data_IF_575026036447
#
_entry.id   IF_575026036447
#
_cell.length_a   1.000
_cell.length_b   1.000
_cell.length_c   1.000
_cell.angle_alpha   90.00
_cell.angle_beta   90.00
_cell.angle_gamma   90.00
#
_symmetry.space_group_name_H-M   'P 1'
#
loop_
_entity.id
_entity.type
_entity.pdbx_description
1 polymer ?
#
# COMPACT_ATOMS: atom_id res chain seq x y z
N UNK A 1 23.64 8.99 11.63
CA UNK A 1 22.12 8.79 11.48
C UNK A 1 21.90 7.85 10.53
N UNK A 2 22.21 7.23 9.48
CA UNK A 2 22.32 6.72 8.59
C UNK A 2 22.76 5.53 9.00
N UNK A 3 23.87 4.68 9.57
CA UNK A 3 24.41 4.06 10.11
C UNK A 3 23.21 3.09 10.84
N UNK A 4 22.40 3.60 11.89
CA UNK A 4 21.70 3.52 12.95
C UNK A 4 20.25 2.87 12.40
N UNK A 5 19.83 3.22 11.30
CA UNK A 5 18.48 3.07 10.93
C UNK A 5 19.14 1.75 9.87
N UNK A 6 19.93 2.19 9.22
CA UNK A 6 19.94 0.76 8.61
C UNK A 6 20.44 -0.71 9.14
N UNK A 7 21.04 -0.77 10.66
CA UNK A 7 21.16 -1.25 11.68
C UNK A 7 20.06 -2.13 12.05
N UNK A 8 18.98 -1.12 12.08
CA UNK A 8 18.37 -1.27 13.17
C UNK A 8 16.70 -2.08 12.03
N UNK A 9 16.76 -2.08 10.47
CA UNK A 9 16.12 -2.55 9.19
C UNK A 9 16.64 -3.87 9.26
N UNK A 10 17.95 -3.77 9.26
CA UNK A 10 18.86 -5.52 9.32
C UNK A 10 18.37 -6.49 10.12
N UNK A 11 18.29 -5.87 11.68
CA UNK A 11 18.02 -6.88 12.62
C UNK A 11 16.75 -7.01 12.60
N UNK A 12 15.61 -6.42 12.35
CA UNK A 12 14.26 -6.90 11.85
C UNK A 12 14.07 -7.87 10.61
N UNK A 13 14.74 -7.77 9.90
CA UNK A 13 14.78 -8.49 8.42
C UNK A 13 15.50 -9.91 9.18
N UNK A 14 16.29 -9.59 10.04
CA UNK A 14 17.01 -10.66 10.73
C UNK A 14 16.45 -12.15 11.72
N UNK A 15 15.01 -11.35 11.77
CA UNK A 15 14.03 -12.72 12.49
C UNK A 15 13.58 -13.28 11.62
N UNK A 16 13.83 -14.74 12.14
CA UNK A 16 13.24 -15.85 11.29
C UNK A 16 11.97 -15.80 10.75
N UNK A 17 10.71 -15.45 11.45
CA UNK A 17 9.78 -15.09 11.13
C UNK A 17 9.29 -14.29 9.63
N UNK A 18 9.95 -12.85 9.77
CA UNK A 18 9.63 -12.07 9.21
C UNK A 18 10.65 -12.36 7.39
N UNK A 19 12.01 -12.76 7.66
CA UNK A 19 12.46 -13.53 6.84
C UNK A 19 11.65 -14.23 5.65
N UNK A 20 11.32 -15.48 6.42
CA UNK A 20 10.64 -15.87 5.90
C UNK A 20 8.89 -15.87 5.32
N UNK A 21 8.29 -14.35 5.82
CA UNK A 21 7.22 -14.16 5.23
C UNK A 21 7.77 -13.34 4.03
N UNK A 22 8.92 -12.60 3.98
CA UNK A 22 9.19 -11.62 2.95
C UNK A 22 9.60 -12.44 1.50
N UNK A 23 10.25 -13.87 2.16
CA UNK A 23 10.82 -14.82 0.98
C UNK A 23 9.25 -15.17 0.23
N UNK A 24 8.47 -15.67 0.88
CA UNK A 24 7.19 -15.87 0.56
C UNK A 24 6.24 -15.35 -0.28
N UNK A 25 6.38 -13.86 -0.26
CA UNK A 25 5.96 -12.26 -0.84
C UNK A 25 6.31 -12.39 -1.53
N UNK A 26 7.92 -12.41 -1.63
CA UNK A 26 9.38 -12.23 -3.11
C UNK A 26 8.52 -13.60 -4.44
N UNK A 27 8.30 -14.56 -3.58
CA UNK A 27 7.86 -15.96 -4.57
C UNK A 27 6.92 -15.38 -5.02
N UNK A 28 5.67 -15.67 -4.33
CA UNK A 28 4.35 -15.09 -4.94
C UNK A 28 4.23 -13.97 -5.69
N UNK A 29 4.75 -12.83 -5.88
CA UNK A 29 5.09 -11.74 -6.78
C UNK A 29 5.63 -12.26 -7.88
N UNK A 30 6.43 -12.95 -7.70
CA UNK A 30 7.50 -13.32 -9.22
C UNK A 30 6.77 -14.44 -9.62
N UNK A 31 5.90 -15.25 -9.10
CA UNK A 31 5.05 -16.15 -9.94
C UNK A 31 3.64 -15.04 -10.39
N UNK A 32 3.45 -14.30 -10.17
CA UNK A 32 2.55 -13.55 -10.52
C UNK A 32 3.02 -12.89 -11.81
N UNK A 33 4.19 -12.11 -11.72
CA UNK A 33 4.75 -11.84 -13.30
C UNK A 33 4.53 -12.34 -14.42
N UNK A 34 4.70 -13.08 -14.36
CA UNK A 34 4.11 -14.36 -15.85
C UNK A 34 2.57 -14.47 -15.86
N UNK A 35 1.41 -14.09 -14.70
CA UNK A 35 0.48 -14.25 -14.99
C UNK A 35 0.23 -12.85 -16.28
N UNK A 36 -1.21 -14.57 -17.44
CA UNK A 36 -1.05 -13.96 -18.72
C UNK A 36 -1.68 -12.32 -18.63
N UNK A 37 -2.65 -12.16 -17.72
CA UNK A 37 -3.65 -10.72 -17.63
C UNK A 37 -2.12 -9.55 -17.39
N UNK A 38 -0.91 -9.89 -16.93
CA UNK A 38 -0.07 -8.70 -16.58
C UNK A 38 0.65 -8.52 -17.43
N UNK A 39 0.86 -9.72 -18.09
CA UNK A 39 1.72 -9.87 -19.76
C UNK A 39 0.87 -9.06 -20.94
N UNK A 40 -0.34 -9.02 -20.97
CA UNK A 40 -1.36 -8.26 -21.96
C UNK A 40 -1.79 -7.20 -21.77
N UNK A 41 -2.85 -6.91 -20.10
CA UNK A 41 -3.34 -5.98 -19.73
C UNK A 41 -2.61 -5.28 -18.21
N UNK A 42 -1.21 -5.27 -18.24
CA UNK A 42 -1.20 -4.84 -16.84
C UNK A 42 -1.37 -3.85 -16.28
N UNK A 43 -1.97 -2.72 -16.82
CA UNK A 43 -2.58 -1.57 -16.47
C UNK A 43 -3.71 -1.73 -16.39
N UNK A 44 -4.59 -2.82 -16.12
CA UNK A 44 -5.71 -3.00 -16.26
C UNK A 44 -5.90 -3.63 -14.99
N UNK A 45 -5.21 -5.05 -15.41
CA UNK A 45 -4.73 -5.47 -13.33
C UNK A 45 -4.56 -4.52 -12.50
N UNK A 46 -3.41 -3.59 -12.85
CA UNK A 46 -3.13 -2.79 -11.49
C UNK A 46 -4.22 -1.87 -11.58
N UNK A 47 -4.85 -1.51 -11.64
CA UNK A 47 -6.05 -0.66 -12.23
C UNK A 47 -7.38 -1.25 -10.98
N UNK A 48 -8.10 -2.44 -11.62
CA UNK A 48 -8.73 -3.11 -10.75
C UNK A 48 -8.21 -3.91 -9.55
N UNK A 49 -6.64 -3.71 -9.06
CA UNK A 49 -6.32 -4.26 -7.41
C UNK A 49 -5.89 -2.71 -7.03
N UNK A 50 -6.03 -1.62 -7.76
CA UNK A 50 -6.15 -0.35 -6.85
C UNK A 50 -7.53 -0.16 -6.78
N UNK A 51 -8.60 -0.52 -7.73
CA UNK A 51 -10.31 -0.76 -6.83
C UNK A 51 -10.61 -1.76 -5.76
N UNK A 52 -9.95 -2.40 -5.50
CA UNK A 52 -9.67 -3.46 -4.35
C UNK A 52 -9.82 -2.95 -3.74
N UNK A 53 -8.26 -2.35 -3.90
CA UNK A 53 -7.51 -2.07 -2.48
C UNK A 53 -8.38 -0.80 -1.78
N UNK A 54 -9.27 -0.12 -2.29
CA UNK A 54 -10.30 1.20 -1.89
C UNK A 54 -11.30 0.62 -1.52
N UNK A 55 -11.78 0.00 -1.90
CA UNK A 55 -12.91 -1.07 -1.16
C UNK A 55 -12.70 -1.69 0.37
N UNK A 56 -11.60 -2.72 0.09
CA UNK A 56 -10.86 -2.83 1.24
C UNK A 56 -10.88 -2.14 2.42
N UNK A 57 -9.76 -1.08 2.39
CA UNK A 57 -9.34 -0.06 3.16
C UNK A 57 -10.51 1.24 3.43
N UNK A 58 -11.63 0.85 2.50
CA UNK A 58 -12.83 2.18 3.01
C UNK A 58 -13.97 1.07 4.01
N UNK A 59 -13.94 -0.36 3.61
CA UNK A 59 -14.69 -1.30 4.31
C UNK A 59 -14.14 -1.67 5.89
N UNK A 60 -12.68 -1.48 6.21
CA UNK A 60 -12.16 -1.45 7.28
C UNK A 60 -12.05 0.18 7.98
N UNK A 61 -11.89 0.94 7.41
CA UNK A 61 -12.35 2.36 8.15
C UNK A 61 -14.09 2.69 8.61
N UNK A 62 -14.51 1.35 8.23
CA UNK A 62 -16.14 1.45 8.76
C UNK A 62 -16.86 2.57 7.30
N UNK A 63 -16.66 2.72 6.47
CA UNK A 63 -17.21 3.41 5.19
C UNK A 63 -18.68 2.60 5.28
N UNK A 64 -20.00 3.58 5.19
CA UNK A 64 -20.84 2.95 4.81
C UNK A 64 -21.17 2.10 3.49
N UNK A 65 -21.51 1.29 2.84
CA UNK A 65 -21.19 1.26 1.66
C UNK A 65 -21.86 1.86 0.66
N UNK A 66 -21.45 2.28 -0.36
CA UNK A 66 -22.17 3.03 -1.54
C UNK A 66 -22.09 1.93 -3.00
N UNK A 67 -23.04 1.10 -3.43
CA UNK A 67 -23.15 0.74 -4.17
C UNK A 67 -21.92 -0.58 -4.73
N UNK A 68 -22.02 -0.33 -5.77
CA UNK A 68 -20.62 -1.36 -6.44
C UNK A 68 -19.42 0.23 -6.64
N UNK A 69 -18.47 -0.01 -5.44
CA UNK A 69 -17.84 1.40 -5.67
C UNK A 69 -16.61 1.39 -7.35
N UNK A 70 -16.96 -0.01 -7.53
CA UNK A 70 -15.69 -0.35 -9.02
C UNK A 70 -16.39 -0.36 -10.39
N UNK A 71 -17.80 -0.18 -9.99
CA UNK A 71 -18.93 0.18 -11.06
C UNK A 71 -19.06 2.27 -10.89
N UNK A 72 -19.20 2.08 -9.92
CA UNK A 72 -18.64 3.85 -9.94
C UNK A 72 -17.69 4.55 -10.28
N UNK A 73 -16.51 3.50 -10.18
CA UNK A 73 -15.00 4.58 -10.71
C UNK A 73 -14.96 4.39 -11.84
N UNK A 74 -15.50 3.65 -12.54
CA UNK A 74 -15.55 2.79 -13.84
C UNK A 74 -17.32 4.38 -14.57
N UNK A 75 -17.74 4.12 -14.15
CA UNK A 75 -18.96 5.14 -14.58
C UNK A 75 -18.70 6.59 -14.17
N UNK A 76 -17.43 6.76 -13.60
CA UNK A 76 -17.11 8.37 -13.23
C UNK A 76 -17.86 9.30 -12.51
N UNK A 77 -18.98 8.71 -11.59
CA UNK A 77 -19.30 8.78 -10.76
C UNK A 77 -19.17 9.37 -9.61
N UNK A 78 -18.45 10.60 -9.53
CA UNK A 78 -17.05 11.27 -8.56
C UNK A 78 -17.81 11.81 -7.69
N UNK A 79 -17.97 11.63 -6.47
CA UNK A 79 -18.34 12.84 -5.35
C UNK A 79 -17.16 12.95 -4.93
N UNK A 80 -16.63 14.32 -5.27
CA UNK A 80 -15.39 15.02 -4.56
C UNK A 80 -14.71 15.27 -3.03
N UNK A 81 -15.88 14.73 -2.22
CA UNK A 81 -16.19 14.94 -1.09
C UNK A 81 -16.01 14.19 -0.43
N UNK A 82 -16.34 12.39 -0.87
CA UNK A 82 -16.51 11.07 -0.24
C UNK A 82 -14.80 10.73 -0.04
N UNK A 83 -15.11 9.94 1.01
CA UNK A 83 -13.18 9.68 1.86
C UNK A 83 -13.14 8.52 0.65
N UNK A 84 -14.01 7.85 0.07
CA UNK A 84 -13.58 6.45 -0.94
C UNK A 84 -13.39 6.94 -2.51
N UNK A 85 -13.92 8.54 -2.55
CA UNK A 85 -13.05 8.50 -3.65
C UNK A 85 -11.70 9.56 -3.39
N UNK A 86 -11.64 9.91 -2.47
CA UNK A 86 -10.42 10.42 -2.18
C UNK A 86 -9.15 9.35 -1.70
N UNK A 87 -9.59 8.31 -1.25
CA UNK A 87 -8.61 6.93 -1.67
C UNK A 87 -8.19 6.55 -2.96
N UNK A 88 -9.48 6.26 -3.24
CA UNK A 88 -9.19 5.82 -4.97
C UNK A 88 -8.28 7.06 -5.65
N UNK A 89 -8.64 8.09 -5.79
CA UNK A 89 -7.26 9.52 -6.07
C UNK A 89 -6.03 8.98 -6.16
N UNK A 90 -5.89 8.56 -4.13
CA UNK A 90 -4.41 8.38 -3.69
C UNK A 90 -4.05 7.15 -4.36
N UNK A 91 -4.42 6.12 -4.72
CA UNK A 91 -4.31 5.10 -4.91
C UNK A 91 -4.21 4.78 -6.52
N UNK A 92 -5.26 5.65 -7.33
CA UNK A 92 -4.62 5.78 -8.84
C UNK A 92 -3.40 6.04 -9.09
N UNK A 93 -3.05 7.68 -8.37
CA UNK A 93 -2.28 8.49 -8.53
C UNK A 93 -1.22 7.79 -7.80
N UNK A 94 -0.84 6.67 -7.06
CA UNK A 94 0.60 5.51 -7.04
C UNK A 94 0.50 4.84 -8.19
N UNK A 95 -0.26 4.89 -9.31
CA UNK A 95 -0.02 3.73 -9.70
C UNK A 95 1.31 3.88 -11.24
N UNK A 96 0.79 5.93 -11.35
CA UNK A 96 1.89 6.38 -11.75
C UNK A 96 3.30 6.34 -11.52
N UNK A 97 3.38 5.95 -10.61
CA UNK A 97 4.72 5.70 -9.86
C UNK A 97 5.89 4.43 -9.87
N UNK A 98 4.67 3.48 -10.59
CA UNK A 98 5.25 2.10 -10.61
C UNK A 98 6.38 1.86 -11.47
N UNK A 99 6.48 2.19 -12.95
CA UNK A 99 6.97 2.34 -13.74
C UNK A 99 5.91 1.26 -14.70
N UNK A 100 6.80 1.13 -16.21
CA UNK A 100 6.10 -0.49 -16.62
C UNK A 100 6.50 -1.51 -16.21
N UNK A 101 5.96 -2.39 -16.53
CA UNK A 101 6.27 -4.06 -15.60
C UNK A 101 7.58 -4.96 -16.13
N UNK A 102 8.45 -4.94 -15.44
CA UNK A 102 9.96 -5.20 -16.08
C UNK A 102 10.53 -4.19 -16.19
N UNK A 103 10.14 -2.79 -16.14
CA UNK A 103 11.17 -1.57 -16.43
C UNK A 103 11.77 -1.18 -15.36
N UNK A 104 12.73 -0.25 -15.96
CA UNK A 104 13.59 0.90 -14.89
C UNK A 104 12.22 1.22 -13.84
N UNK A 105 12.84 1.30 -12.54
CA UNK A 105 11.75 1.43 -11.11
C UNK A 105 11.37 2.62 -11.72
N UNK A 106 10.35 3.97 -10.98
CA UNK A 106 10.49 5.38 -10.99
C UNK A 106 10.94 5.86 -10.08
N UNK A 107 12.08 6.91 -10.00
CA UNK A 107 12.74 7.61 -9.51
C UNK A 107 12.56 8.99 -8.90
N UNK A 108 10.71 9.28 -8.97
CA UNK A 108 10.32 10.20 -8.38
C UNK A 108 10.94 10.32 -6.84
N UNK A 109 11.75 11.59 -6.56
CA UNK A 109 11.88 11.46 -4.66
C UNK A 109 11.17 11.51 -3.97
N UNK A 110 10.85 11.18 -2.77
CA UNK A 110 10.01 10.83 -2.04
C UNK A 110 9.16 12.24 -1.51
N UNK A 111 9.36 13.37 -1.54
CA UNK A 111 8.84 14.30 -1.32
C UNK A 111 7.92 15.32 -2.03
N UNK A 112 8.08 14.58 -3.92
CA UNK A 112 7.15 15.07 -4.72
C UNK A 112 6.18 13.78 -4.28
N UNK A 113 6.88 12.59 -4.47
CA UNK A 113 5.55 11.20 -4.11
C UNK A 113 4.54 11.87 -3.19
N UNK A 114 4.79 12.18 -1.48
CA UNK A 114 4.31 12.50 -0.82
C UNK A 114 3.36 13.93 -1.43
N UNK A 115 4.03 14.67 -1.64
CA UNK A 115 3.02 16.24 -2.13
C UNK A 115 2.27 15.69 -3.27
N UNK A 116 2.34 14.71 -4.15
CA UNK A 116 1.50 14.62 -5.22
C UNK A 116 -0.01 13.98 -4.68
N UNK A 117 0.53 12.97 -3.78
CA UNK A 117 -0.18 11.67 -2.94
C UNK A 117 -1.22 12.73 -2.22
N UNK A 118 -0.88 13.84 -1.76
CA UNK A 118 -1.35 14.79 -0.78
C UNK A 118 -2.62 15.83 -0.99
N UNK A 119 -2.02 16.12 -2.27
CA UNK A 119 -3.17 16.70 -3.22
C UNK A 119 -4.31 16.48 -3.55
N UNK A 120 -4.07 14.98 -4.16
CA UNK A 120 -5.15 13.85 -4.42
C UNK A 120 -6.09 13.75 -3.69
N UNK A 121 -5.37 13.28 -2.50
CA UNK A 121 -6.45 12.94 -1.18
C UNK A 121 -6.92 13.76 -0.64
N UNK A 122 -6.38 15.35 -0.98
CA UNK A 122 -7.12 16.47 -0.45
C UNK A 122 -6.77 16.53 1.26
N UNK A 123 -5.29 16.17 1.63
CA UNK A 123 -4.99 16.40 3.04
C UNK A 123 -4.37 17.11 3.07
N UNK A 124 -4.76 18.25 4.80
CA UNK A 124 -4.48 19.00 4.75
C UNK A 124 -2.54 18.79 5.23
N UNK A 125 -2.48 20.46 5.34
CA UNK A 125 -0.98 20.54 5.63
C UNK A 125 -0.36 19.74 6.83
N UNK A 126 0.66 18.96 7.01
CA UNK A 126 0.86 18.51 8.24
C UNK A 126 1.09 19.04 9.37
N UNK A 127 0.52 18.92 10.60
CA UNK A 127 0.95 19.13 11.70
C UNK A 127 2.26 18.83 12.06
N UNK A 128 2.45 19.73 13.34
CA UNK A 128 4.17 18.87 13.99
C UNK A 128 4.58 17.04 13.91
N UNK A 129 3.90 16.90 14.26
CA UNK A 129 3.62 15.20 14.16
C UNK A 129 3.38 14.57 13.03
N UNK A 130 2.43 14.75 12.49
CA UNK A 130 2.29 14.22 11.18
C UNK A 130 3.58 14.27 10.29
N UNK A 131 3.82 15.96 10.39
CA UNK A 131 5.75 16.31 9.58
C UNK A 131 7.03 15.10 10.14
N UNK A 132 6.59 15.27 11.48
CA UNK A 132 7.71 13.59 11.77
C UNK A 132 7.76 13.12 11.15
N UNK A 133 6.26 12.29 10.97
CA UNK A 133 6.45 11.13 10.49
C UNK A 133 6.83 10.69 8.79
N UNK A 134 6.04 12.30 8.29
CA UNK A 134 6.21 12.00 6.96
C UNK A 134 8.21 12.22 7.05
N UNK A 135 8.86 12.88 7.28
CA UNK A 135 10.22 13.00 7.66
C UNK A 135 11.03 11.41 7.75
N UNK A 136 10.22 10.47 8.79
CA UNK A 136 10.78 9.48 8.50
C UNK A 136 10.26 8.65 7.50
N UNK A 137 8.80 8.56 7.29
CA UNK A 137 8.88 7.94 5.27
C UNK A 137 10.06 8.36 4.32
N UNK A 138 9.82 10.03 4.40
CA UNK A 138 10.98 9.87 3.29
C UNK A 138 12.61 9.48 3.54
N UNK A 139 13.12 9.25 4.63
CA UNK A 139 14.44 8.78 5.47
C UNK A 139 14.20 6.97 4.97
N UNK A 140 13.30 6.17 4.85
CA UNK A 140 12.62 5.29 4.38
C UNK A 140 13.17 4.84 3.65
N UNK A 141 12.32 5.66 2.52
CA UNK A 141 12.13 5.76 0.99
C UNK A 141 13.57 5.56 0.32
N UNK A 142 14.40 6.71 1.12
CA UNK A 142 15.85 6.75 0.74
C UNK A 142 16.78 5.98 1.56
N UNK A 143 16.52 4.97 2.08
CA UNK A 143 17.91 4.39 2.78
C UNK A 143 18.69 3.58 2.10
N UNK A 144 17.70 2.28 1.39
CA UNK A 144 18.25 1.36 1.13
C UNK A 144 18.35 0.25 1.82
N UNK A 145 17.45 -0.76 1.90
CA UNK A 145 17.32 -1.77 2.99
C UNK A 145 16.46 -2.84 2.83
N UNK A 146 16.16 -3.56 3.72
CA UNK A 146 14.90 -4.48 3.37
C UNK A 146 13.90 -4.53 3.10
N UNK A 147 13.45 -4.83 1.79
CA UNK A 147 12.18 -4.05 1.34
C UNK A 147 11.02 -4.82 1.41
N UNK A 148 10.75 -5.48 2.32
CA UNK A 148 9.84 -6.24 3.57
C UNK A 148 9.54 -5.25 4.62
N UNK A 149 10.24 -4.90 5.65
CA UNK A 149 10.61 -4.43 6.71
C UNK A 149 10.40 -2.92 6.45
N UNK A 150 11.16 -2.31 5.36
CA UNK A 150 11.22 -0.53 4.66
C UNK A 150 9.63 -0.57 4.45
N UNK A 151 8.94 -1.15 4.06
CA UNK A 151 7.68 -1.08 3.15
C UNK A 151 6.41 -1.30 4.41
N UNK A 152 6.69 -2.14 5.29
CA UNK A 152 6.08 -2.32 6.77
C UNK A 152 6.36 -1.16 7.52
N UNK A 153 7.16 -0.52 7.92
CA UNK A 153 7.65 1.06 8.92
C UNK A 153 6.79 1.85 7.74
N UNK A 154 6.94 1.85 6.44
CA UNK A 154 6.40 3.49 5.72
C UNK A 154 4.61 2.88 6.26
N UNK A 155 4.19 2.25 5.94
CA UNK A 155 3.01 1.72 6.44
C UNK A 155 2.62 2.26 7.96
N UNK A 156 3.18 2.07 8.76
CA UNK A 156 3.26 2.41 9.88
C UNK A 156 3.26 3.94 10.49
N UNK A 157 4.39 4.05 9.62
CA UNK A 157 4.05 5.77 9.75
C UNK A 157 3.05 6.66 8.85
N UNK A 158 2.79 5.88 8.03
CA UNK A 158 1.55 6.70 7.17
C UNK A 158 0.26 6.36 7.64
N UNK A 159 0.34 5.62 8.32
CA UNK A 159 -1.22 5.36 9.34
C UNK A 159 -0.89 6.28 11.00
N UNK A 160 -0.10 6.53 11.46
CA UNK A 160 0.90 7.88 12.60
C UNK A 160 0.71 9.27 12.61
N UNK A 161 1.02 9.16 10.90
CA UNK A 161 1.14 10.69 9.97
C UNK A 161 -0.83 11.44 10.56
N UNK A 162 -1.31 10.37 10.99
CA UNK A 162 -2.88 10.88 11.49
C UNK A 162 -3.38 12.19 10.69
N UNK A 163 -4.20 11.46 9.51
CA UNK A 163 -5.04 12.48 9.00
C UNK A 163 -6.76 12.54 9.21
N UNK A 164 -6.74 12.45 10.64
CA UNK A 164 -8.13 12.04 11.26
C UNK A 164 -8.95 13.71 11.23
N UNK A 165 -9.47 13.68 9.93
CA UNK A 165 -10.68 14.82 9.72
C UNK A 165 -11.49 13.91 9.90
N UNK A 166 -12.65 14.02 9.65
CA UNK A 166 -14.26 13.22 9.68
C UNK A 166 -14.88 13.12 8.03
N UNK A 167 -13.66 14.08 7.12
CA UNK A 167 -14.33 13.90 5.70
C UNK A 167 -12.86 13.17 4.86
N UNK A 168 -11.61 13.04 5.36
CA UNK A 168 -10.50 12.62 4.98
C UNK A 168 -10.94 11.19 4.22
N UNK A 169 -9.93 10.85 3.29
CA UNK A 169 -9.60 8.99 2.94
C UNK A 169 -8.76 8.39 4.69
N UNK A 170 -9.64 7.22 4.61
CA UNK A 170 -8.86 6.20 5.73
C UNK A 170 -7.43 6.83 5.87
N UNK A 171 -6.83 6.97 7.18
CA UNK A 171 -5.60 6.91 7.86
C UNK A 171 -4.35 6.09 7.24
N UNK A 172 -5.08 4.86 6.67
CA UNK A 172 -4.20 3.99 5.94
C UNK A 172 -4.34 4.03 4.37
N UNK A 173 -4.69 5.28 3.94
CA UNK A 173 -4.92 4.83 2.56
C UNK A 173 -3.39 5.55 2.04
N UNK A 174 -3.14 6.62 2.95
CA UNK A 174 -1.92 7.34 2.62
C UNK A 174 -0.55 6.30 2.63
N UNK A 175 -0.64 6.00 3.74
CA UNK A 175 0.27 4.75 4.09
C UNK A 175 0.91 3.76 3.05
N UNK A 176 -0.82 3.05 2.63
CA UNK A 176 -0.63 1.88 1.95
C UNK A 176 -0.04 2.49 0.50
N UNK A 177 -0.75 3.53 -0.03
CA UNK A 177 0.07 4.30 -1.06
C UNK A 177 1.50 3.75 -1.59
N UNK A 178 1.92 4.72 -0.21
CA UNK A 178 3.38 4.92 -0.33
C UNK A 178 4.32 3.19 0.06
N UNK A 179 3.62 2.48 0.87
CA UNK A 179 4.25 1.42 0.44
C UNK A 179 4.11 0.66 -0.59
N UNK A 180 2.69 0.56 -1.37
CA UNK A 180 2.71 -0.32 -2.85
C UNK A 180 3.65 0.29 -3.76
N UNK A 181 4.01 1.88 -3.92
CA UNK A 181 4.90 2.43 -4.30
C UNK A 181 6.41 1.87 -3.93
N UNK A 182 7.22 2.02 -2.80
CA UNK A 182 8.13 1.22 -2.29
C UNK A 182 8.23 -0.41 -2.58
N UNK A 183 7.26 -0.94 -2.15
CA UNK A 183 6.93 -2.39 -2.65
C UNK A 183 7.55 -3.06 -4.14
N UNK A 184 6.86 -2.13 -4.84
CA UNK A 184 7.07 -1.80 -6.63
C UNK A 184 8.54 -1.64 -6.87
N UNK A 185 8.92 -0.43 -6.33
CA UNK A 185 10.58 -0.23 -6.87
C UNK A 185 11.57 -0.84 -6.35
N UNK A 186 11.39 -1.52 -4.92
CA UNK A 186 11.92 -2.58 -4.90
C UNK A 186 11.93 -3.53 -4.63
N UNK A 187 11.21 -3.87 -5.87
CA UNK A 187 11.15 -5.11 -5.94
C UNK A 187 10.55 -6.72 -5.49
N UNK A 188 9.89 -5.79 -3.88
CA UNK A 188 9.52 -6.55 -3.12
C UNK A 188 8.03 -7.31 -3.87
N UNK A 189 7.08 -6.28 -4.62
CA UNK A 189 6.19 -6.73 -5.31
C UNK A 189 6.11 -5.88 -6.67
N UNK A 190 7.31 -6.53 -7.51
CA UNK A 190 6.81 -5.69 -8.75
C UNK A 190 5.53 -5.72 -10.08
N UNK A 191 4.63 -6.67 -9.38
CA UNK A 191 3.45 -6.58 -10.28
C UNK A 191 2.93 -5.59 -10.29
N UNK A 192 2.78 -4.94 -9.05
CA UNK A 192 1.70 -3.62 -8.27
C UNK A 192 0.28 -4.61 -8.34
N UNK A 193 0.16 -5.61 -7.95
CA UNK A 193 -1.06 -6.06 -7.99
C UNK A 193 -1.68 -6.44 -6.63
N UNK A 194 -0.69 -6.87 -5.58
CA UNK A 194 -1.57 -7.11 -4.62
C UNK A 194 -2.35 -6.52 -3.79
N UNK A 195 -3.50 -6.69 -3.40
CA UNK A 195 -4.75 -5.64 -2.38
C UNK A 195 -4.31 -6.21 -1.24
N UNK A 196 -4.58 -4.44 -0.81
CA UNK A 196 -4.03 -4.75 0.61
C UNK A 196 -5.15 -4.04 1.35
N UNK A 197 -5.57 -4.55 2.37
CA UNK A 197 -6.46 -4.24 3.42
C UNK A 197 -5.66 -3.99 4.51
N UNK A 198 -6.74 -3.71 5.50
CA UNK A 198 -5.94 -2.97 7.07
C UNK A 198 -5.15 -3.98 7.55
N UNK A 199 -4.18 -3.93 8.52
CA UNK A 199 -3.62 -4.76 8.83
C UNK A 199 -4.26 -4.85 10.65
N UNK A 200 -4.16 -6.42 10.65
CA UNK A 200 -4.90 -6.64 12.19
C UNK A 200 -4.34 -6.57 13.09
N UNK A 201 -3.71 -5.65 13.94
CA UNK A 201 -2.60 -5.34 14.71
C UNK A 201 -2.48 -3.79 14.96
N UNK A 202 -3.56 -3.43 15.63
CA UNK A 202 -3.47 -2.14 15.94
C UNK A 202 -2.82 -1.74 17.07
N UNK A 203 -2.82 -2.80 18.12
CA UNK A 203 -2.39 -2.65 19.49
C UNK A 203 -0.58 -2.50 18.99
N UNK A 204 0.04 -3.62 18.36
CA UNK A 204 1.54 -3.46 17.92
C UNK A 204 2.04 -2.24 17.13
N UNK A 205 0.64 -1.40 16.64
CA UNK A 205 1.29 -0.48 15.53
C UNK A 205 1.23 0.93 16.77
N UNK A 206 0.60 1.08 17.65
CA UNK A 206 0.12 1.95 18.61
C UNK A 206 1.64 2.20 19.43
N UNK A 207 1.78 0.68 19.93
CA UNK A 207 3.20 0.55 20.81
C UNK A 207 4.55 1.09 20.44
N UNK A 208 4.37 0.48 18.61
CA UNK A 208 5.68 0.68 18.11
C UNK A 208 6.13 2.14 17.80
N UNK A 209 4.57 2.69 17.26
CA UNK A 209 4.83 4.46 17.28
C UNK A 209 4.70 5.44 18.31
N UNK A 210 4.37 4.68 19.65
CA UNK A 210 4.99 4.97 20.87
C UNK A 210 6.80 4.93 21.48
N UNK A 211 7.49 3.99 20.46
CA UNK A 211 8.54 4.40 20.54
C UNK A 211 9.25 2.47 20.98
N UNK A 212 8.48 1.55 20.62
CA UNK A 212 8.57 0.55 21.30
C UNK A 212 8.87 -0.47 20.30
N UNK A 213 10.58 -0.76 20.05
CA UNK A 213 10.88 -1.64 18.91
C UNK A 213 10.75 -2.92 19.05
N UNK A 214 10.04 -3.74 19.61
CA UNK A 214 9.49 -4.95 20.07
C UNK A 214 8.65 -5.08 19.06
N UNK A 215 7.61 -4.14 19.01
CA UNK A 215 6.00 -3.57 18.38
C UNK A 215 6.59 -3.86 17.14
N UNK A 216 7.43 -3.11 16.69
CA UNK A 216 7.91 -3.39 15.37
C UNK A 216 7.97 -4.49 14.52
N UNK A 217 8.43 -5.74 14.98
CA UNK A 217 8.38 -6.86 15.00
C UNK A 217 7.40 -7.29 14.66
N UNK A 218 6.24 -7.53 15.41
CA UNK A 218 4.71 -7.87 15.54
C UNK A 218 4.12 -7.16 14.28
N UNK A 219 4.54 -5.75 14.20
CA UNK A 219 4.09 -5.03 13.28
C UNK A 219 4.07 -6.12 11.61
N UNK A 220 5.51 -5.73 11.94
CA UNK A 220 5.90 -6.51 10.51
C UNK A 220 5.61 -7.75 10.53
N UNK A 221 5.25 -8.92 11.04
CA UNK A 221 4.72 -9.67 10.52
C UNK A 221 2.74 -10.17 10.20
N UNK A 222 2.31 -8.93 11.30
CA UNK A 222 1.22 -8.59 10.66
C UNK A 222 0.82 -8.06 9.32
N UNK A 223 1.88 -7.06 9.15
CA UNK A 223 1.92 -6.82 7.36
C UNK A 223 2.08 -7.90 6.38
N UNK A 224 2.98 -9.22 6.85
CA UNK A 224 3.39 -9.78 6.10
C UNK A 224 2.15 -10.87 5.69
N UNK A 225 1.58 -11.18 6.51
CA UNK A 225 0.19 -12.19 6.48
C UNK A 225 -0.90 -11.01 5.94
N UNK A 226 -1.08 -9.85 5.78
CA UNK A 226 -1.60 -9.23 5.26
C UNK A 226 -1.09 -9.20 3.23
N UNK A 227 0.06 -9.14 2.93
CA UNK A 227 0.55 -8.90 2.15
C UNK A 227 -0.02 -10.36 1.47
N UNK A 228 0.60 -11.35 2.07
CA UNK A 228 0.37 -12.75 1.74
C UNK A 228 -1.07 -13.23 1.35
N UNK A 229 -1.65 -12.56 2.18
CA UNK A 229 -3.10 -12.39 1.37
C UNK A 229 -3.83 -11.91 0.44
N UNK A 230 -3.12 -10.34 0.33
CA UNK A 230 -3.50 -9.78 -1.06
C UNK A 230 -3.08 -9.74 -2.05
N UNK A 231 -1.39 -10.61 -2.07
CA UNK A 231 -0.90 -11.27 -3.43
C UNK A 231 -2.27 -12.36 -4.31
N UNK A 232 -2.69 -13.18 -2.87
CA UNK A 232 -3.56 -14.45 -3.30
C UNK A 232 -5.15 -13.20 -3.78
N UNK A 233 -5.54 -12.48 -3.19
CA UNK A 233 -6.25 -11.13 -3.78
C UNK A 233 -6.01 -10.69 -5.14
N UNK A 234 -4.78 -10.40 -5.30
CA UNK A 234 -4.25 -10.08 -6.69
C UNK A 234 -4.34 -10.59 -7.60
N UNK A 235 -4.06 -12.33 -7.53
CA UNK A 235 -4.30 -13.34 -8.71
C UNK A 235 -5.72 -13.79 -9.06
N UNK A 236 -6.62 -13.40 -7.76
CA UNK A 236 -7.86 -13.32 -8.69
C UNK A 236 -8.51 -12.10 -9.32
N UNK A 237 -7.90 -10.55 -8.55
CA UNK A 237 -8.23 -9.79 -10.02
C UNK A 237 -7.58 -9.90 -10.91
N UNK A 238 -6.59 -10.36 -11.54
CA UNK A 238 -5.88 -10.77 -12.64
C UNK A 238 -6.83 -12.21 -13.56
N UNK A 239 -6.82 -12.55 -12.54
CA UNK A 239 -7.62 -13.68 -13.35
C UNK A 239 -9.36 -13.28 -13.97
N UNK A 240 -9.87 -12.23 -13.23
CA UNK A 240 -11.05 -11.46 -13.52
C UNK A 240 -10.84 -10.53 -14.41
N UNK A 241 -9.26 -9.63 -15.12
CA UNK A 241 -9.26 -9.01 -15.81
C UNK A 241 -8.93 -10.20 -16.94
N UNK A 242 -8.65 -11.03 -17.21
CA UNK A 242 -8.07 -12.15 -18.06
C UNK A 242 -9.52 -12.47 -18.83
N UNK A 243 -10.68 -12.81 -18.01
CA UNK A 243 -11.97 -13.22 -17.95
C UNK A 243 -13.20 -12.39 -18.85
N UNK A 244 -12.26 -10.95 -19.24
CA UNK A 244 -12.80 -9.58 -19.00
C UNK A 244 -13.35 -8.68 -18.57
N UNK A 245 -13.50 -9.07 -17.13
CA UNK A 245 -14.63 -8.54 -16.15
C UNK A 245 -13.63 -6.92 -15.99
N UNK A 246 -14.49 -5.94 -16.01
CA UNK A 246 -13.82 -4.41 -16.00
C UNK A 246 -14.37 -4.18 -14.11
N UNK A 247 -13.35 -4.88 -13.52
CA UNK A 247 -13.07 -4.59 -11.90
C UNK A 247 -13.84 -4.92 -10.96
N UNK A 248 -13.30 -5.74 -9.99
CA UNK A 248 -13.88 -6.07 -8.78
C UNK A 248 -15.16 -6.92 -8.38
N UNK A 249 -16.42 -7.22 -9.23
CA UNK A 249 -17.16 -7.39 -9.36
C UNK A 249 -17.24 -9.33 -8.95
N UNK A 250 -16.78 -9.82 -7.93
CA UNK A 250 -16.99 -11.45 -7.80
C UNK A 250 -16.98 -11.02 -6.04
N UNK A 251 -17.97 -10.68 -5.79
CA UNK A 251 -18.22 -11.30 -4.30
C UNK A 251 -19.01 -12.63 -4.15
N UNK A 252 -18.02 -13.54 -4.10
CA UNK A 252 -18.40 -14.70 -3.39
C UNK A 252 -19.45 -14.70 -2.62
N UNK A 253 -20.98 -14.71 -2.16
CA UNK A 253 -21.67 -15.46 -1.34
C UNK A 253 -21.15 -15.89 0.38
#
# INVERSE_FOLDING_TARGET
>A
MTTSLAAALNSLAGDDTIAQLAREISEQAADLRFHEALRRRSREARTAAAVATTTHLANAAGLPPRGDLAAMIVAGQADGTDARWRTWRILRRSLEYYGALGGTPDRTPAGQLMTALRRDGGLPAPDPAAARHQRIIAALLSAGGPAFVTTALIWAHGQGAGWAGTAGPPASAFGASLAKIHAVRSGLEPAGVAVLDDVGEPEALADYLAGDWQAAATWCEACGLMWRAGLIAGRAVCDDVLAGARGGATTTR
#
